data_IF_823064224400
#
_entry.id   IF_823064224400
#
_cell.length_a   1.000
_cell.length_b   1.000
_cell.length_c   1.000
_cell.angle_alpha   90.00
_cell.angle_beta   90.00
_cell.angle_gamma   90.00
#
_symmetry.space_group_name_H-M   'P 1'
#
loop_
_entity.id
_entity.type
_entity.pdbx_description
1 polymer ?
#
# COMPACT_ATOMS: atom_id res chain seq x y z
N UNK A 1 -22.19 -12.43 -3.27
CA UNK A 1 -22.92 -11.30 -3.50
C UNK A 1 -22.71 -10.22 -2.78
N UNK A 2 -21.80 -8.97 -3.61
CA UNK A 2 -22.38 -7.65 -2.86
C UNK A 2 -22.45 -6.72 -3.56
N UNK A 3 -23.65 -5.68 -3.43
CA UNK A 3 -24.35 -4.71 -4.00
C UNK A 3 -23.48 -3.84 -4.62
N UNK A 4 -23.27 -2.96 -5.74
CA UNK A 4 -22.70 -2.16 -6.40
C UNK A 4 -20.70 -2.90 -6.54
N UNK A 5 -20.51 -3.97 -6.22
CA UNK A 5 -19.33 -4.21 -6.31
C UNK A 5 -18.72 -3.70 -8.39
N UNK A 6 -19.42 -3.32 -9.29
CA UNK A 6 -19.16 -2.53 -10.15
C UNK A 6 -18.50 -1.38 -10.04
N UNK A 7 -18.85 -0.58 -9.23
CA UNK A 7 -18.16 0.77 -8.84
C UNK A 7 -17.08 0.56 -8.57
N UNK A 8 -16.88 -0.43 -7.31
CA UNK A 8 -15.37 -0.81 -6.77
C UNK A 8 -14.44 -1.17 -7.93
N UNK A 9 -14.74 -1.89 -8.99
CA UNK A 9 -13.91 -2.05 -9.85
C UNK A 9 -13.43 -0.94 -10.61
N UNK A 10 -14.57 0.02 -11.05
CA UNK A 10 -14.35 1.53 -11.79
C UNK A 10 -13.51 2.18 -11.32
N UNK A 11 -13.44 2.44 -9.91
CA UNK A 11 -12.12 3.05 -9.10
C UNK A 11 -10.91 2.05 -8.66
N UNK A 12 -10.98 0.74 -8.81
CA UNK A 12 -9.70 0.36 -8.90
C UNK A 12 -9.02 0.51 -10.20
N UNK A 13 -9.61 0.06 -11.08
CA UNK A 13 -9.04 0.35 -12.51
C UNK A 13 -8.86 1.93 -13.09
N UNK A 14 -9.43 2.86 -12.57
CA UNK A 14 -8.92 4.20 -12.37
C UNK A 14 -7.79 4.44 -11.98
N UNK A 15 -7.03 3.72 -10.27
CA UNK A 15 -5.87 3.85 -9.53
C UNK A 15 -5.27 3.19 -10.12
N UNK A 16 -5.42 1.64 -10.97
CA UNK A 16 -4.40 1.18 -11.87
C UNK A 16 -3.95 2.43 -12.79
N UNK A 17 -4.65 2.43 -13.54
CA UNK A 17 -4.49 3.36 -14.92
C UNK A 17 -3.57 4.38 -14.56
N UNK A 18 -4.11 5.54 -13.00
CA UNK A 18 -3.26 6.57 -12.29
C UNK A 18 -1.98 6.40 -12.09
N UNK A 19 -1.76 4.83 -11.47
CA UNK A 19 -0.36 4.19 -11.33
C UNK A 19 0.43 3.55 -11.95
N UNK A 20 -0.06 3.54 -13.55
CA UNK A 20 1.10 3.27 -14.55
C UNK A 20 1.10 4.16 -15.48
N UNK A 21 0.38 5.78 -15.32
CA UNK A 21 0.63 6.84 -16.24
C UNK A 21 1.61 7.48 -15.03
N UNK A 22 1.69 7.55 -13.83
CA UNK A 22 2.57 8.19 -12.63
C UNK A 22 3.79 7.06 -12.84
N UNK A 23 4.17 5.94 -12.95
CA UNK A 23 4.95 4.78 -13.24
C UNK A 23 5.94 5.22 -14.24
N UNK A 24 5.39 5.92 -15.12
CA UNK A 24 6.28 6.13 -16.99
C UNK A 24 7.15 7.84 -15.97
N UNK A 25 6.73 8.03 -15.11
CA UNK A 25 7.75 9.68 -14.47
C UNK A 25 8.17 9.04 -13.55
N UNK A 26 7.99 7.80 -13.03
CA UNK A 26 8.55 7.83 -11.13
C UNK A 26 9.72 6.28 -11.31
N UNK A 27 9.36 5.98 -12.41
CA UNK A 27 10.71 5.09 -13.02
C UNK A 27 11.85 5.37 -12.94
N UNK A 28 13.15 4.82 -12.50
CA UNK A 28 14.50 5.39 -12.61
C UNK A 28 15.19 6.03 -14.10
N UNK A 29 15.86 7.10 -14.27
CA UNK A 29 15.93 8.32 -13.27
C UNK A 29 14.11 8.67 -12.99
N UNK A 30 14.14 8.94 -11.57
CA UNK A 30 12.66 9.67 -11.48
C UNK A 30 12.38 11.05 -11.31
N UNK A 31 11.65 11.58 -12.57
CA UNK A 31 11.71 12.77 -12.60
C UNK A 31 10.02 13.33 -11.63
N UNK A 32 9.40 12.52 -11.19
CA UNK A 32 8.14 13.09 -10.09
C UNK A 32 8.22 12.22 -9.08
N UNK A 33 8.05 12.62 -7.94
CA UNK A 33 7.79 11.52 -6.63
C UNK A 33 6.54 11.62 -5.82
N UNK A 34 5.87 10.76 -5.36
CA UNK A 34 4.79 10.18 -5.45
C UNK A 34 4.53 11.40 -4.07
N UNK A 35 5.56 11.47 -2.78
CA UNK A 35 4.98 12.16 -1.27
C UNK A 35 3.88 11.27 -0.94
N UNK A 36 3.78 11.85 0.53
CA UNK A 36 2.91 11.82 1.70
C UNK A 36 1.58 11.48 1.30
N UNK A 37 1.00 12.66 -0.02
CA UNK A 37 -0.15 12.57 -0.97
C UNK A 37 -0.69 11.60 -1.31
N UNK A 38 0.16 11.13 -2.51
CA UNK A 38 0.16 9.86 -3.06
C UNK A 38 -0.04 8.86 -2.08
N UNK A 39 1.43 8.17 -1.48
CA UNK A 39 1.38 7.03 -0.62
C UNK A 39 0.53 6.96 0.44
N UNK A 40 -0.13 7.68 1.21
CA UNK A 40 -1.11 7.67 1.83
C UNK A 40 -2.49 7.76 1.41
N UNK A 41 -2.65 7.79 0.25
CA UNK A 41 -4.44 8.25 -0.33
C UNK A 41 -4.53 6.50 -0.92
N UNK A 42 -3.31 6.17 -1.30
CA UNK A 42 -3.02 5.21 -2.29
C UNK A 42 -3.32 3.79 -0.96
N UNK A 43 -3.04 4.30 -0.11
CA UNK A 43 -2.74 2.84 1.63
C UNK A 43 -4.15 2.74 1.65
N UNK A 44 -4.61 4.28 2.13
CA UNK A 44 -6.38 4.29 2.91
C UNK A 44 -7.53 3.98 1.72
N UNK A 45 -7.09 4.00 0.03
CA UNK A 45 -8.01 3.85 -0.63
C UNK A 45 -8.09 2.01 -0.42
N UNK A 46 -7.00 1.45 -0.85
CA UNK A 46 -6.88 -0.39 -0.83
C UNK A 46 -7.13 -0.59 0.70
N UNK A 47 -7.04 -0.12 1.47
CA UNK A 47 -7.63 -1.10 3.21
C UNK A 47 -8.99 -0.32 2.85
N UNK A 48 -9.85 1.32 2.04
CA UNK A 48 -11.44 1.05 2.67
C UNK A 48 -11.81 -0.59 1.45
N UNK A 49 -11.00 -0.64 -0.19
CA UNK A 49 -11.81 -1.55 -0.90
C UNK A 49 -11.69 -2.89 -0.34
N UNK A 50 -10.47 -3.00 0.70
CA UNK A 50 -10.57 -4.90 0.92
C UNK A 50 -11.85 -4.66 2.18
N UNK A 51 -12.09 -3.60 2.63
CA UNK A 51 -13.60 -4.06 4.10
C UNK A 51 -14.68 -3.86 3.36
N UNK A 52 -14.78 -3.26 2.30
CA UNK A 52 -15.61 -2.78 0.91
C UNK A 52 -16.31 -4.63 0.78
N UNK A 53 -15.32 -5.12 0.19
CA UNK A 53 -15.70 -6.47 -0.73
C UNK A 53 -15.09 -7.76 0.88
N UNK A 54 -14.80 -7.13 1.57
CA UNK A 54 -14.92 -8.04 2.66
C UNK A 54 -13.62 -9.02 2.61
N UNK A 55 -12.73 -8.61 2.33
CA UNK A 55 -11.37 -9.53 1.79
C UNK A 55 -10.38 -8.82 2.63
N UNK A 56 -10.20 -8.62 3.55
CA UNK A 56 -9.27 -7.77 4.83
C UNK A 56 -7.90 -8.94 4.72
N UNK A 57 -8.05 -10.10 4.85
CA UNK A 57 -6.83 -11.11 4.73
C UNK A 57 -6.29 -11.05 3.06
N UNK A 58 -6.84 -10.73 2.81
CA UNK A 58 -6.17 -11.46 0.78
C UNK A 58 -5.55 -9.46 0.60
N UNK A 59 -5.43 -8.30 1.45
CA UNK A 59 -5.27 -7.39 1.09
C UNK A 59 -3.67 -7.70 1.95
N UNK A 60 -3.43 -8.11 2.94
CA UNK A 60 -2.29 -8.82 3.80
C UNK A 60 -1.22 -9.34 2.81
N UNK A 61 -1.86 -10.26 2.25
CA UNK A 61 -1.12 -11.48 1.21
C UNK A 61 -0.72 -10.48 0.19
N UNK A 62 -1.45 -9.71 -0.79
CA UNK A 62 -1.45 -9.20 -2.19
C UNK A 62 -0.58 -7.75 -1.91
N UNK A 63 -0.67 -7.50 -0.27
CA UNK A 63 0.36 -6.45 0.26
C UNK A 63 1.63 -6.82 0.75
N UNK A 64 1.75 -7.84 1.18
CA UNK A 64 3.14 -8.49 1.74
C UNK A 64 4.09 -7.64 1.70
N UNK A 65 4.56 -7.47 0.46
CA UNK A 65 5.77 -6.30 0.47
C UNK A 65 5.60 -5.15 1.65
N UNK A 66 4.28 -4.10 1.65
CA UNK A 66 4.02 -3.54 2.29
C UNK A 66 3.82 -3.91 4.08
N UNK A 67 3.86 -4.91 4.17
CA UNK A 67 3.50 -5.70 5.61
C UNK A 67 4.91 -5.90 6.08
N UNK A 68 5.27 -6.65 5.64
CA UNK A 68 7.17 -7.00 6.16
C UNK A 68 8.01 -5.92 6.04
N UNK A 69 7.62 -4.56 5.26
CA UNK A 69 8.32 -2.81 5.41
C UNK A 69 8.18 -2.36 6.44
N UNK A 70 6.66 -2.76 6.99
CA UNK A 70 5.98 -2.11 8.07
C UNK A 70 6.42 -3.13 9.77
N UNK A 71 6.42 -4.45 9.08
CA UNK A 71 7.67 -5.09 10.34
C UNK A 71 8.67 -5.07 10.27
N UNK A 72 9.70 -4.72 9.55
CA UNK A 72 11.07 -4.72 9.73
C UNK A 72 11.17 -3.54 10.93
N UNK A 73 10.61 -2.07 10.34
CA UNK A 73 10.35 -1.46 11.34
C UNK A 73 10.09 -1.21 12.82
N UNK A 74 8.85 -2.04 13.02
CA UNK A 74 7.92 -2.39 14.17
C UNK A 74 9.36 -3.21 14.60
N UNK A 75 10.06 -4.02 14.53
CA UNK A 75 10.94 -4.83 15.16
C UNK A 75 12.29 -4.28 15.23
N UNK A 76 12.69 -3.43 14.25
CA UNK A 76 13.99 -2.34 14.38
C UNK A 76 13.51 -1.54 15.87
N UNK A 77 12.32 -1.29 15.66
CA UNK A 77 12.57 0.13 16.91
C UNK A 77 11.63 -0.67 18.12
N UNK A 78 11.76 -2.09 18.20
CA UNK A 78 11.95 -2.77 19.17
C UNK A 78 12.94 -3.02 19.62
N UNK A 79 13.20 -4.01 18.77
CA UNK A 79 14.92 -4.11 19.09
C UNK A 79 15.93 -3.09 20.02
N UNK A 80 15.76 -1.99 18.97
CA UNK A 80 16.57 -0.55 19.58
C UNK A 80 15.95 0.00 21.04
N UNK A 81 14.39 -0.25 21.16
CA UNK A 81 14.21 -0.17 22.49
C UNK A 81 14.60 -1.00 23.60
N UNK A 82 14.61 -2.72 23.67
CA UNK A 82 14.76 -3.19 24.39
C UNK A 82 16.22 -3.65 25.09
N UNK A 83 17.00 -4.06 23.28
CA UNK A 83 18.49 -4.51 23.56
C UNK A 83 19.73 -3.39 23.35
N UNK A 84 18.71 -2.00 22.64
CA UNK A 84 19.91 -0.81 21.78
C UNK A 84 21.04 -1.96 21.08
N UNK A 85 20.10 -2.36 20.44
CA UNK A 85 21.08 -3.27 18.90
C UNK A 85 20.06 -3.10 18.04
N UNK A 86 20.80 -2.83 16.75
CA UNK A 86 19.70 -3.18 15.28
C UNK A 86 20.13 -4.39 14.99
N UNK A 87 19.01 -4.76 14.20
CA UNK A 87 18.59 -5.92 13.98
C UNK A 87 18.99 -6.25 12.62
N UNK A 88 18.06 -4.53 11.65
CA UNK A 88 18.70 -4.83 10.28
C UNK A 88 19.42 -3.27 10.10
#
# INVERSE_FOLDING_TARGET
YIKYSSEVVVFCTAIVGAGLGFLWFNTYPAQVFMGDVGSLALGGALGVVAILVRQEFLLVIMGGVFVVEALSVILQVGSYKLRKQRIF
#
